data_IF_779152601567
#
_entry.id   IF_779152601567
#
_cell.length_a   1.000
_cell.length_b   1.000
_cell.length_c   1.000
_cell.angle_alpha   90.00
_cell.angle_beta   90.00
_cell.angle_gamma   90.00
#
_symmetry.space_group_name_H-M   'P 1'
#
loop_
_entity.id
_entity.type
_entity.pdbx_description
1 polymer ?
#
# COMPACT_ATOMS: atom_id res chain seq x y z
N UNK A 1 19.45 4.71 30.04
CA UNK A 1 18.46 5.13 28.68
C UNK A 1 18.16 3.98 28.35
N UNK A 2 17.22 3.35 28.20
CA UNK A 2 16.32 1.82 28.27
C UNK A 2 15.82 1.70 27.02
N UNK A 3 16.34 1.12 25.93
CA UNK A 3 15.85 0.97 24.59
C UNK A 3 14.60 0.09 24.69
N UNK A 4 13.92 0.82 23.56
CA UNK A 4 12.03 0.48 23.54
C UNK A 4 12.26 -1.27 22.98
N UNK A 5 12.00 -1.90 23.65
CA UNK A 5 11.93 -3.19 23.11
C UNK A 5 10.72 -3.45 22.16
N UNK A 6 11.14 -2.92 20.68
CA UNK A 6 10.26 -3.48 19.84
C UNK A 6 9.64 -4.95 19.37
N UNK A 7 8.88 -5.44 20.16
CA UNK A 7 8.82 -6.56 19.83
C UNK A 7 8.51 -6.63 17.87
N UNK A 8 9.03 -6.88 17.31
CA UNK A 8 8.69 -7.17 15.49
C UNK A 8 7.80 -8.86 15.73
N UNK A 9 7.00 -8.57 15.64
CA UNK A 9 5.56 -9.07 15.57
C UNK A 9 6.14 -10.42 14.01
N UNK A 10 6.49 -11.29 14.14
CA UNK A 10 7.14 -12.62 12.84
C UNK A 10 5.77 -13.31 12.51
N UNK A 11 5.84 -13.59 11.25
CA UNK A 11 4.42 -14.27 11.34
C UNK A 11 5.54 -15.99 11.23
N UNK A 12 4.96 -16.86 11.67
CA UNK A 12 5.40 -18.09 11.84
C UNK A 12 4.66 -19.02 10.39
N UNK A 13 4.13 -18.22 9.55
CA UNK A 13 3.24 -18.61 8.56
C UNK A 13 4.38 -18.23 7.14
N UNK A 14 4.76 -18.96 6.11
CA UNK A 14 5.39 -18.69 5.22
C UNK A 14 4.45 -17.31 4.04
N UNK A 15 5.09 -15.94 4.64
CA UNK A 15 4.08 -14.87 4.21
C UNK A 15 5.04 -14.98 2.69
N UNK A 16 5.70 -15.18 2.40
CA UNK A 16 6.47 -15.08 1.46
C UNK A 16 5.33 -15.23 0.18
N UNK A 17 4.54 -16.48 -0.08
CA UNK A 17 3.66 -16.87 -0.89
C UNK A 17 2.67 -15.51 -0.99
N UNK A 18 2.36 -15.08 -0.10
CA UNK A 18 1.51 -13.73 0.04
C UNK A 18 1.77 -12.63 -0.38
N UNK A 19 3.23 -11.81 0.18
CA UNK A 19 4.17 -11.26 -0.75
C UNK A 19 4.51 -11.55 -2.24
N UNK A 20 4.22 -12.32 -2.79
CA UNK A 20 4.50 -12.70 -4.19
C UNK A 20 3.71 -12.42 -5.38
N UNK A 21 2.14 -13.06 -4.38
CA UNK A 21 1.11 -13.04 -4.80
C UNK A 21 0.53 -11.56 -4.85
N UNK A 22 0.84 -10.54 -3.91
CA UNK A 22 -0.18 -9.25 -3.77
C UNK A 22 1.24 -8.50 -5.01
N UNK A 23 2.74 -8.80 -5.08
CA UNK A 23 3.23 -8.10 -6.28
C UNK A 23 3.20 -9.03 -7.26
N UNK A 24 2.35 -9.96 -7.34
CA UNK A 24 1.87 -10.32 -9.10
C UNK A 24 0.58 -9.64 -9.32
N UNK A 25 -0.37 -9.26 -8.29
CA UNK A 25 -1.83 -8.52 -8.57
C UNK A 25 -0.99 -7.06 -8.83
N UNK A 26 -0.30 -6.65 -8.48
CA UNK A 26 -0.06 -5.23 -8.07
C UNK A 26 0.52 -4.75 -9.51
N UNK A 27 1.50 -5.36 -9.75
CA UNK A 27 2.77 -5.13 -11.41
C UNK A 27 1.72 -4.65 -11.96
N UNK A 28 0.64 -5.66 -12.68
CA UNK A 28 -0.21 -5.52 -13.77
C UNK A 28 -1.27 -4.26 -13.15
N UNK A 29 -1.64 -3.86 -12.30
CA UNK A 29 -2.71 -2.98 -11.75
C UNK A 29 -2.70 -2.11 -10.53
N UNK A 30 -1.22 -1.72 -10.98
CA UNK A 30 -0.55 -0.59 -10.17
C UNK A 30 -1.69 0.37 -9.75
N UNK A 31 -3.07 0.84 -10.39
CA UNK A 31 -4.00 1.97 -10.18
C UNK A 31 -5.24 1.40 -8.94
N UNK A 32 -5.10 -0.28 -8.64
CA UNK A 32 -5.95 -0.84 -8.12
C UNK A 32 -6.22 -0.59 -6.33
N UNK A 33 -4.74 0.23 -5.56
CA UNK A 33 -4.40 0.29 -4.74
C UNK A 33 -4.90 -0.93 -3.58
N UNK A 34 -4.81 -0.47 -2.32
CA UNK A 34 -4.87 -1.86 -1.08
C UNK A 34 -6.03 -2.49 -1.14
N UNK A 35 -7.39 -1.73 -0.98
CA UNK A 35 -8.25 -2.38 -0.88
C UNK A 35 -8.96 -3.34 -1.69
N UNK A 36 -8.77 -2.90 -2.96
CA UNK A 36 -9.05 -3.95 -4.25
C UNK A 36 -7.74 -4.99 -4.40
N UNK A 37 -6.89 -5.03 -3.84
CA UNK A 37 -5.82 -6.24 -3.63
C UNK A 37 -6.32 -7.01 -2.78
N UNK A 38 -6.60 -6.38 -1.65
CA UNK A 38 -7.08 -7.11 -0.28
C UNK A 38 -8.40 -8.16 -1.09
N UNK A 39 -9.49 -7.45 -1.34
CA UNK A 39 -10.76 -8.21 -2.11
C UNK A 39 -10.13 -9.35 -3.13
N UNK A 40 -9.43 -8.85 -4.07
CA UNK A 40 -8.93 -9.77 -4.85
C UNK A 40 -8.14 -11.46 -4.54
N UNK A 41 -7.41 -10.78 -2.99
CA UNK A 41 -6.95 -12.06 -2.29
C UNK A 41 -8.07 -13.11 -1.65
N UNK A 42 -9.23 -12.19 -1.22
CA UNK A 42 -10.28 -12.77 -0.54
C UNK A 42 -11.19 -13.93 -1.69
N UNK A 43 -11.07 -13.45 -2.76
CA UNK A 43 -11.80 -13.92 -3.88
C UNK A 43 -10.87 -15.16 -4.28
N UNK A 44 -9.35 -15.19 -4.28
CA UNK A 44 -8.71 -16.13 -4.56
C UNK A 44 -8.66 -17.05 -2.94
N UNK A 45 -9.27 -16.81 -1.91
CA UNK A 45 -9.52 -17.54 -0.79
C UNK A 45 -8.30 -17.94 0.39
N UNK A 46 -7.39 -16.28 -0.08
CA UNK A 46 -6.50 -16.22 0.58
C UNK A 46 -7.16 -15.66 2.61
N UNK A 47 -6.43 -16.46 3.78
CA UNK A 47 -6.67 -16.02 4.71
C UNK A 47 -6.16 -15.02 5.27
N UNK A 48 -6.43 -13.72 4.66
CA UNK A 48 -5.06 -12.14 5.11
C UNK A 48 -5.98 -12.13 5.47
N UNK A 49 -5.43 -10.79 6.63
CA UNK A 49 -6.21 -9.46 7.04
C UNK A 49 -6.07 -8.20 6.11
N UNK A 50 -6.66 -6.96 6.74
CA UNK A 50 -6.86 -6.33 5.34
C UNK A 50 -5.33 -5.54 5.92
N UNK A 51 -5.38 -5.41 7.35
CA UNK A 51 -4.09 -4.79 7.92
C UNK A 51 -2.56 -5.40 7.27
N UNK A 52 -2.20 -6.73 7.28
CA UNK A 52 -1.50 -7.41 6.36
C UNK A 52 -1.32 -7.47 4.98
N UNK A 53 -2.18 -7.25 4.15
CA UNK A 53 -2.18 -6.37 2.91
C UNK A 53 -1.64 -5.15 3.00
N UNK A 54 -2.34 -4.18 3.77
CA UNK A 54 -1.64 -2.60 4.11
C UNK A 54 -0.07 -2.79 4.11
N UNK A 55 0.57 -3.46 5.47
CA UNK A 55 1.54 -3.12 5.67
C UNK A 55 2.65 -4.04 4.31
N UNK A 56 2.33 -4.93 3.78
CA UNK A 56 2.93 -5.49 2.54
C UNK A 56 3.41 -4.84 1.61
N UNK A 57 1.71 -3.78 1.12
CA UNK A 57 1.67 -3.16 0.32
C UNK A 57 2.47 -1.67 0.25
N UNK A 58 3.09 -1.75 1.71
CA UNK A 58 3.23 -0.31 1.57
C UNK A 58 4.76 -0.73 1.96
N UNK A 59 5.42 -2.09 2.04
CA UNK A 59 6.74 -2.61 2.45
C UNK A 59 7.23 -2.32 0.80
N UNK A 60 6.26 -2.98 0.33
CA UNK A 60 7.00 -3.57 -1.37
C UNK A 60 6.63 -1.83 -2.22
N UNK A 61 6.36 -0.77 -1.53
CA UNK A 61 6.79 0.32 -1.97
C UNK A 61 5.98 0.54 -3.66
N UNK A 62 4.47 -0.16 -3.00
CA UNK A 62 3.64 -0.04 -4.11
C UNK A 62 2.56 1.02 -4.10
N UNK A 63 2.93 1.82 -3.35
CA UNK A 63 2.10 3.26 -3.30
C UNK A 63 2.33 4.19 -4.31
N UNK A 64 1.92 3.85 -5.38
CA UNK A 64 2.14 5.39 -6.33
C UNK A 64 1.65 6.47 -6.16
N UNK A 65 3.07 7.28 -5.90
CA UNK A 65 2.88 8.70 -5.28
C UNK A 65 2.64 9.64 -5.89
N UNK A 66 0.95 10.08 -6.13
CA UNK A 66 0.49 10.93 -6.36
C UNK A 66 0.98 12.44 -6.59
N UNK A 67 1.84 12.85 -7.73
CA UNK A 67 2.38 14.21 -8.16
C UNK A 67 1.35 15.03 -7.28
N UNK A 68 1.53 15.90 -6.69
CA UNK A 68 0.48 16.86 -6.46
C UNK A 68 0.53 17.29 -7.33
N UNK A 69 -0.80 18.08 -7.87
CA UNK A 69 -1.69 18.84 -8.74
C UNK A 69 -0.30 20.33 -8.97
N UNK A 70 0.45 20.91 -9.71
CA UNK A 70 0.81 21.90 -9.50
C UNK A 70 -0.30 23.16 -9.57
N UNK A 71 -0.71 23.99 -8.75
CA UNK A 71 -1.76 24.54 -8.20
C UNK A 71 -1.47 25.65 -9.31
N UNK A 72 -2.08 25.67 -10.26
CA UNK A 72 -1.52 27.27 -11.15
C UNK A 72 -2.58 28.22 -10.47
N UNK A 73 -1.64 29.03 -9.89
CA UNK A 73 -2.13 30.46 -8.73
C UNK A 73 -2.49 30.98 -10.30
N UNK A 74 -3.83 31.12 -10.76
CA UNK A 74 -4.14 31.82 -11.38
C UNK A 74 -4.61 33.56 -10.55
N UNK A 75 -2.93 34.60 -11.00
CA UNK A 75 -3.14 36.03 -10.39
C UNK A 75 -4.31 36.48 -10.70
N UNK A 76 -5.15 36.59 -10.32
CA UNK A 76 -6.02 38.18 -10.31
C UNK A 76 -6.19 39.26 -9.94
N UNK A 77 -5.33 39.76 -11.23
CA UNK A 77 -5.02 41.28 -11.02
C UNK A 77 -6.40 42.10 -11.23
N UNK A 78 -6.24 42.23 -9.78
CA UNK A 78 -7.52 43.12 -9.40
C UNK A 78 -7.06 44.77 -9.77
N UNK A 79 -7.44 44.86 -11.15
CA UNK A 79 -7.56 46.46 -11.55
C UNK A 79 -8.62 46.93 -11.16
N UNK A 80 -8.46 48.11 -10.11
CA UNK A 80 -9.55 49.45 -9.91
C UNK A 80 -8.54 50.30 -9.02
#
# INVERSE_FOLDING_TARGET
MQSRTVYHWQSRRDDRAITLRIREIAEPRIRYGCPRIHIQLRREGWPVNHKKTHRIYCLEGLNLRKKRPRMHVIVSNVRS
#
